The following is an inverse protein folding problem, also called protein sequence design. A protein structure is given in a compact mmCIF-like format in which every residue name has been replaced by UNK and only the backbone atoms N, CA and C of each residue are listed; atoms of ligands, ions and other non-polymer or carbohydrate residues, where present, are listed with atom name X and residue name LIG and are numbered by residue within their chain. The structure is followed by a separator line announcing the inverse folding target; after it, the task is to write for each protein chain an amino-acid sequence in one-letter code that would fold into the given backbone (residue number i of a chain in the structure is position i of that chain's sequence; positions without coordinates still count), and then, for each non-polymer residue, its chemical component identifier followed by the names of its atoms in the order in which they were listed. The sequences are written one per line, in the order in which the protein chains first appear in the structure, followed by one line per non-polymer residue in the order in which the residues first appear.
data_IF_238286095619
#
_entry.id   IF_238286095619
#
_cell.length_a   1.000
_cell.length_b   1.000
_cell.length_c   1.000
_cell.angle_alpha   90.00
_cell.angle_beta   90.00
_cell.angle_gamma   90.00
#
_symmetry.space_group_name_H-M   'P 1'
#
loop_
_entity.id
_entity.type
_entity.pdbx_description
1 polymer ?
#
# COMPACT_ATOMS: atom_id res chain seq x y z
N UNK A 1 -16.09 19.66 16.04
CA UNK A 1 -16.41 18.46 16.82
C UNK A 1 -15.20 17.24 16.94
N UNK A 2 -15.05 17.18 17.94
CA UNK A 2 -13.71 16.12 18.53
C UNK A 2 -14.19 15.07 18.44
N UNK A 3 -14.12 13.35 17.64
CA UNK A 3 -14.97 12.70 18.01
C UNK A 3 -14.16 11.93 19.37
N UNK A 4 -15.70 11.23 19.83
CA UNK A 4 -15.41 10.60 21.44
C UNK A 4 -14.91 10.09 21.18
N UNK A 5 -13.77 9.57 21.79
CA UNK A 5 -12.97 8.65 21.67
C UNK A 5 -13.36 7.72 23.76
N UNK A 6 -13.07 6.46 23.26
CA UNK A 6 -13.08 5.42 24.62
C UNK A 6 -11.79 5.36 25.08
N UNK A 7 -10.93 5.76 25.88
CA UNK A 7 -9.42 4.59 26.08
C UNK A 7 -9.59 3.65 27.07
N UNK A 8 -9.45 2.43 25.87
CA UNK A 8 -9.31 1.35 26.30
C UNK A 8 -7.83 0.81 26.92
N UNK A 9 -7.44 0.25 27.76
CA UNK A 9 -6.29 -0.48 28.21
C UNK A 9 -6.19 -1.72 27.93
N UNK A 10 -5.10 -2.24 27.74
CA UNK A 10 -4.67 -3.80 27.82
C UNK A 10 -3.28 -4.32 27.60
N UNK A 11 -3.28 -5.14 28.33
CA UNK A 11 -1.90 -5.72 28.60
C UNK A 11 -1.61 -6.60 27.13
N UNK A 12 -0.74 -5.99 26.01
CA UNK A 12 -0.53 -6.54 25.21
C UNK A 12 1.30 -7.65 25.44
N UNK A 13 0.85 -8.26 24.87
CA UNK A 13 2.35 -9.49 24.73
C UNK A 13 3.30 -9.01 23.71
N UNK A 14 4.75 -8.91 24.36
CA UNK A 14 5.65 -8.59 23.69
C UNK A 14 6.41 -9.93 23.32
N UNK A 15 7.01 -9.38 22.40
CA UNK A 15 7.70 -11.16 22.00
C UNK A 15 8.86 -11.10 20.93
N UNK A 16 9.88 -11.63 20.94
CA UNK A 16 10.53 -11.61 19.92
C UNK A 16 10.90 -11.79 18.79
N UNK A 17 11.51 -11.36 18.09
CA UNK A 17 11.57 -11.47 16.69
C UNK A 17 11.95 -13.07 16.33
N UNK A 18 11.80 -13.71 15.40
CA UNK A 18 11.62 -15.33 15.04
C UNK A 18 12.78 -15.24 14.18
N UNK A 19 13.69 -14.55 13.49
CA UNK A 19 14.76 -14.41 12.54
C UNK A 19 16.06 -14.35 13.65
N UNK A 20 16.97 -15.57 13.41
CA UNK A 20 18.01 -15.81 13.66
C UNK A 20 19.21 -14.29 13.52
N UNK A 21 19.54 -13.91 14.79
CA UNK A 21 20.49 -12.97 14.39
C UNK A 21 19.69 -11.60 15.03
N UNK A 22 18.60 -11.55 15.19
CA UNK A 22 17.71 -10.57 15.53
C UNK A 22 16.69 -10.90 16.78
N UNK A 23 17.93 -9.66 17.62
CA UNK A 23 17.11 -9.11 19.63
C UNK A 23 15.91 -8.28 19.31
N UNK A 24 15.27 -8.12 18.16
CA UNK A 24 14.08 -7.10 18.55
C UNK A 24 12.91 -7.89 19.17
N UNK A 25 12.49 -7.02 20.02
CA UNK A 25 11.47 -7.04 20.77
C UNK A 25 10.01 -6.18 20.54
N UNK A 26 9.01 -6.79 19.81
CA UNK A 26 7.71 -6.16 19.36
C UNK A 26 6.50 -6.31 20.19
N UNK A 27 5.57 -5.34 20.13
CA UNK A 27 4.21 -5.79 20.40
C UNK A 27 4.03 -6.98 19.60
N UNK A 28 3.49 -7.93 20.05
CA UNK A 28 3.11 -9.58 19.03
C UNK A 28 2.14 -9.11 17.54
N UNK A 29 1.31 -7.68 17.81
CA UNK A 29 0.85 -7.16 16.35
C UNK A 29 1.90 -6.87 15.57
N UNK A 30 2.63 -6.37 16.35
CA UNK A 30 3.94 -5.29 15.42
C UNK A 30 4.56 -6.38 14.71
N UNK A 31 4.88 -7.85 14.89
CA UNK A 31 6.00 -8.38 14.47
C UNK A 31 5.76 -8.54 13.22
N UNK A 32 4.61 -8.87 12.72
CA UNK A 32 4.75 -9.01 10.67
C UNK A 32 5.49 -7.60 10.48
N UNK A 33 4.90 -6.74 10.76
CA UNK A 33 5.32 -5.25 10.15
C UNK A 33 6.56 -5.02 10.58
N UNK A 34 7.22 -5.50 11.47
CA UNK A 34 8.95 -5.59 11.64
C UNK A 34 9.38 -6.36 10.56
N UNK A 35 9.12 -7.34 10.43
CA UNK A 35 9.66 -8.59 9.58
C UNK A 35 9.91 -8.28 8.15
N UNK A 36 8.67 -7.48 7.88
CA UNK A 36 8.41 -6.61 6.49
C UNK A 36 8.92 -5.56 6.35
N UNK A 37 9.61 -4.88 7.20
CA UNK A 37 10.31 -3.33 7.50
C UNK A 37 11.55 -4.06 7.61
N UNK A 38 12.56 -5.25 8.06
CA UNK A 38 13.93 -5.02 7.99
C UNK A 38 13.95 -5.91 6.79
N UNK A 39 15.66 -5.56 6.86
CA UNK A 39 16.37 -6.35 5.61
C UNK A 39 18.12 -6.76 6.39
N UNK A 40 18.19 -7.61 5.59
CA UNK A 40 20.00 -8.72 6.63
C UNK A 40 19.38 -9.19 7.69
N UNK A 41 20.60 -9.14 8.28
CA UNK A 41 20.31 -10.36 9.61
C UNK A 41 19.69 -11.74 9.63
N UNK A 42 19.54 -12.03 8.45
CA UNK A 42 18.16 -12.95 8.12
C UNK A 42 16.87 -13.01 7.64
N UNK A 43 16.58 -11.68 8.10
CA UNK A 43 15.40 -11.46 7.49
C UNK A 43 14.56 -10.96 5.65
N UNK A 44 15.89 -11.67 4.83
CA UNK A 44 15.64 -11.43 3.78
C UNK A 44 15.68 -9.88 3.07
N UNK A 45 15.00 -9.91 1.73
CA UNK A 45 15.31 -8.61 1.12
C UNK A 45 14.14 -8.06 2.19
N UNK A 46 14.10 -6.28 2.01
CA UNK A 46 13.13 -5.84 2.43
C UNK A 46 11.63 -5.81 1.59
N UNK A 47 10.31 -6.19 2.91
CA UNK A 47 9.08 -6.32 1.89
C UNK A 47 8.66 -7.06 1.78
N UNK A 48 9.50 -8.92 1.64
CA UNK A 48 9.63 -10.49 2.02
C UNK A 48 9.52 -10.25 3.19
N UNK A 49 8.46 -11.62 3.21
CA UNK A 49 8.41 -12.34 4.67
C UNK A 49 8.97 -13.77 4.30
N UNK A 50 10.18 -14.66 5.15
CA UNK A 50 10.82 -15.33 4.93
C UNK A 50 9.55 -16.70 5.16
N UNK A 51 9.43 -17.39 4.37
CA UNK A 51 8.48 -18.49 4.35
C UNK A 51 8.73 -19.30 5.76
N UNK A 52 9.97 -19.62 5.88
CA UNK A 52 10.05 -19.94 7.18
C UNK A 52 9.56 -19.69 8.33
N UNK A 53 9.17 -18.87 8.55
CA UNK A 53 8.60 -17.96 9.89
C UNK A 53 7.41 -18.50 10.32
N UNK A 54 7.33 -18.43 10.93
CA UNK A 54 6.02 -19.01 12.33
C UNK A 54 6.04 -17.44 13.19
N UNK A 55 4.67 -17.04 13.10
CA UNK A 55 4.03 -15.66 13.86
C UNK A 55 3.17 -16.37 14.54
N UNK A 56 2.16 -17.44 14.30
CA UNK A 56 1.54 -18.05 15.36
C UNK A 56 1.78 -18.35 16.86
N UNK A 57 3.59 -18.62 16.75
CA UNK A 57 4.26 -19.40 18.07
C UNK A 57 5.10 -18.60 18.46
N UNK A 58 5.24 -17.06 18.55
CA UNK A 58 6.48 -16.47 18.82
C UNK A 58 6.66 -16.63 20.38
N UNK A 59 8.05 -16.08 21.02
CA UNK A 59 8.65 -16.73 22.27
C UNK A 59 8.26 -14.88 22.89
N UNK A 60 7.34 -15.28 23.66
CA UNK A 60 6.75 -14.44 24.69
C UNK A 60 7.77 -13.79 25.93
N UNK A 61 8.35 -12.96 25.71
CA UNK A 61 9.50 -12.02 26.80
C UNK A 61 8.65 -11.13 27.62
N UNK A 62 7.35 -10.88 27.78
CA UNK A 62 6.97 -10.10 28.50
C UNK A 62 5.27 -9.74 28.52
N UNK A 63 5.22 -8.44 28.91
CA UNK A 63 3.28 -7.62 28.53
C UNK A 63 3.93 -5.81 28.79
N UNK A 64 3.32 -5.55 28.24
CA UNK A 64 3.29 -3.75 27.96
C UNK A 64 1.74 -3.48 28.17
N UNK A 65 1.70 -2.57 29.11
CA UNK A 65 0.00 -1.60 29.16
C UNK A 65 -0.08 -0.68 27.68
N UNK A 66 -0.96 -0.99 26.93
CA UNK A 66 -1.32 -0.11 25.67
C UNK A 66 -2.67 0.37 26.32
N UNK A 67 -2.47 1.73 25.88
CA UNK A 67 -3.32 2.50 25.34
C UNK A 67 -4.39 2.85 24.12
N UNK A 68 -5.44 2.12 23.92
CA UNK A 68 -5.84 2.44 22.51
C UNK A 68 -7.26 3.09 22.60
N UNK A 69 -7.19 4.13 21.79
CA UNK A 69 -8.17 5.06 21.61
C UNK A 69 -9.23 4.44 20.49
N UNK A 70 -9.87 4.16 20.80
CA UNK A 70 -10.87 3.64 19.77
C UNK A 70 -12.09 4.74 19.78
N UNK A 71 -12.16 5.23 18.45
CA UNK A 71 -13.33 6.32 17.76
C UNK A 71 -14.52 5.48 17.75
N UNK A 72 -15.86 6.25 18.30
CA UNK A 72 -17.23 5.69 18.57
C UNK A 72 -17.84 5.33 17.51
N UNK A 73 -17.71 5.97 16.46
CA UNK A 73 -17.93 6.01 14.96
C UNK A 73 -16.63 6.02 14.18
N UNK A 74 -16.48 5.08 13.02
CA UNK A 74 -15.53 5.22 12.17
C UNK A 74 -16.10 5.39 11.28
N UNK A 75 -15.94 7.16 10.52
CA UNK A 75 -15.97 7.82 9.39
C UNK A 75 -15.19 7.21 8.46
N UNK A 76 -16.07 6.42 8.00
CA UNK A 76 -15.35 5.37 6.00
C UNK A 76 -15.73 6.21 5.31
N UNK A 77 -14.40 6.41 4.49
CA UNK A 77 -14.86 7.29 3.39
C UNK A 77 -14.72 6.28 2.28
N UNK A 78 -16.39 6.13 1.41
CA UNK A 78 -16.24 5.59 0.51
C UNK A 78 -15.62 5.93 -1.34
N UNK A 79 -14.96 7.12 -0.98
CA UNK A 79 -14.59 7.53 -2.24
C UNK A 79 -12.88 6.69 -2.66
N UNK A 80 -12.56 6.20 -3.58
CA UNK A 80 -11.16 5.77 -4.34
C UNK A 80 -10.17 6.92 -4.15
N UNK A 81 -8.69 6.60 -3.65
CA UNK A 81 -7.66 7.39 -3.53
C UNK A 81 -6.92 7.09 -4.46
N UNK A 82 -6.17 7.77 -5.20
CA UNK A 82 -5.14 7.29 -5.73
C UNK A 82 -3.98 7.60 -5.52
N UNK A 83 -2.66 6.48 -5.27
CA UNK A 83 -1.51 6.88 -5.00
C UNK A 83 -0.86 7.07 -5.96
N UNK A 84 0.29 8.64 -5.45
CA UNK A 84 0.82 9.33 -6.78
C UNK A 84 1.87 8.49 -7.03
N UNK A 85 2.72 7.67 -6.24
CA UNK A 85 3.81 6.78 -6.49
C UNK A 85 3.74 5.62 -7.52
N UNK A 86 2.57 4.89 -7.52
CA UNK A 86 2.75 3.59 -7.71
C UNK A 86 1.07 3.57 -8.46
N UNK A 87 0.41 4.57 -8.27
CA UNK A 87 -0.99 5.06 -9.73
C UNK A 87 -2.04 3.65 -9.01
N UNK A 88 -1.65 2.96 -7.74
CA UNK A 88 -3.04 2.32 -7.10
C UNK A 88 -3.93 2.81 -6.45
N UNK A 89 -5.35 2.55 -6.41
CA UNK A 89 -6.51 3.21 -5.73
C UNK A 89 -6.73 2.46 -4.67
N UNK A 90 -7.25 3.12 -3.65
CA UNK A 90 -7.45 2.71 -2.30
C UNK A 90 -8.59 3.40 -1.79
N UNK A 91 -9.23 2.37 -0.88
CA UNK A 91 -10.45 3.11 -0.58
C UNK A 91 -10.10 3.77 0.62
N UNK A 92 -10.90 5.10 0.33
CA UNK A 92 -10.41 5.96 0.84
C UNK A 92 -9.27 6.72 1.74
N UNK A 93 -9.50 7.66 2.18
CA UNK A 93 -8.22 8.19 3.40
C UNK A 93 -7.50 7.11 4.09
N UNK A 94 -7.61 6.05 4.75
CA UNK A 94 -7.32 5.74 5.89
C UNK A 94 -6.44 4.20 4.62
N UNK A 95 -7.30 4.11 3.40
CA UNK A 95 -6.60 2.75 2.85
C UNK A 95 -4.83 3.19 2.00
N UNK A 96 -5.18 4.43 1.80
CA UNK A 96 -4.19 5.44 1.10
C UNK A 96 -3.28 5.56 1.94
N UNK A 97 -2.98 5.93 3.30
CA UNK A 97 -2.25 5.92 4.24
C UNK A 97 -1.88 4.41 4.78
N UNK A 98 -1.97 3.41 4.80
CA UNK A 98 -1.86 2.08 5.15
C UNK A 98 -0.76 1.44 4.05
N UNK A 99 -1.31 1.82 3.09
CA UNK A 99 -0.86 1.91 1.78
C UNK A 99 0.88 2.21 2.39
N UNK A 100 1.04 3.42 2.00
CA UNK A 100 2.17 4.24 2.04
C UNK A 100 2.93 3.83 3.69
N UNK A 101 2.46 3.34 4.53
CA UNK A 101 3.49 2.79 5.88
C UNK A 101 3.78 1.70 5.49
N UNK A 102 3.00 0.87 4.68
CA UNK A 102 3.64 -0.58 4.24
C UNK A 102 4.86 -0.56 3.31
N UNK A 103 4.85 0.28 2.60
CA UNK A 103 5.49 0.74 1.45
C UNK A 103 6.17 1.48 1.43
N UNK A 104 6.95 2.20 2.71
CA UNK A 104 7.62 3.09 2.91
C UNK A 104 9.57 2.50 2.67
N UNK A 105 9.97 3.47 1.89
CA UNK A 105 11.04 3.72 1.64
C UNK A 105 11.44 2.70 -0.20
N UNK A 106 10.46 1.98 -0.24
CA UNK A 106 10.49 1.10 -1.22
C UNK A 106 9.05 0.93 -2.54
N UNK A 107 9.18 0.28 -3.43
CA UNK A 107 8.36 0.16 -4.89
C UNK A 107 8.06 1.58 -5.31
N UNK A 108 9.16 2.34 -5.39
CA UNK A 108 9.07 3.75 -5.36
C UNK A 108 8.45 5.23 -4.67
N UNK A 109 8.32 4.69 -3.57
CA UNK A 109 7.65 5.20 -1.97
C UNK A 109 9.02 5.98 -1.76
N UNK A 110 8.83 7.14 -1.13
CA UNK A 110 9.77 8.20 -0.22
C UNK A 110 9.26 7.39 1.81
N UNK A 111 10.43 7.22 2.13
CA UNK A 111 10.63 6.90 3.21
C UNK A 111 10.16 7.69 4.07
N UNK A 112 9.11 8.56 3.82
CA UNK A 112 8.21 9.61 4.80
C UNK A 112 7.41 10.22 4.28
N UNK A 113 6.88 9.67 3.25
CA UNK A 113 5.36 9.60 2.03
C UNK A 113 4.12 9.65 3.27
N UNK A 114 3.90 9.10 4.23
CA UNK A 114 2.71 9.53 5.23
C UNK A 114 3.29 10.32 6.74
N UNK A 115 4.37 10.85 6.60
CA UNK A 115 4.28 11.95 7.55
C UNK A 115 4.09 13.08 6.18
N UNK A 116 4.95 12.95 5.17
CA UNK A 116 4.70 14.23 4.04
C UNK A 116 3.52 14.71 3.58
N UNK A 117 2.42 13.39 3.73
CA UNK A 117 1.31 13.77 2.84
C UNK A 117 -0.03 13.86 3.72
N UNK A 118 -0.85 14.57 3.51
CA UNK A 118 -2.33 14.38 4.22
C UNK A 118 -3.21 13.51 3.34
N UNK A 119 -4.29 12.78 3.80
CA UNK A 119 -5.16 11.95 2.99
C UNK A 119 -5.89 13.09 1.93
N UNK A 120 -6.25 14.07 1.86
CA UNK A 120 -6.98 15.04 1.08
C UNK A 120 -5.58 15.30 0.11
N UNK A 121 -4.46 14.91 0.00
CA UNK A 121 -3.42 15.52 -1.42
C UNK A 121 -3.48 14.34 -2.26
N UNK A 122 -4.09 13.08 -1.84
CA UNK A 122 -4.23 12.39 -3.07
C UNK A 122 -5.85 12.46 -3.85
N UNK A 123 -5.81 12.21 -5.25
CA UNK A 123 -6.40 12.45 -5.93
C UNK A 123 -8.10 11.66 -5.76
N UNK A 124 -8.94 11.67 -5.78
CA UNK A 124 -10.32 11.04 -5.55
C UNK A 124 -10.09 10.41 -7.16
N UNK A 125 -10.84 8.97 -7.53
CA UNK A 125 -10.92 8.51 -8.47
C UNK A 125 -11.93 7.81 -8.64
N UNK A 126 -12.57 7.48 -9.94
CA UNK A 126 -13.86 6.49 -10.11
C UNK A 126 -13.30 5.45 -10.74
N UNK A 127 -13.83 3.79 -10.28
CA UNK A 127 -13.90 2.77 -10.52
C UNK A 127 -14.22 2.18 -11.14
N UNK A 128 -14.38 1.15 -12.17
CA UNK A 128 -15.10 0.24 -13.02
C UNK A 128 -15.32 -0.88 -12.13
N UNK A 129 -16.42 -1.55 -13.01
CA UNK A 129 -16.44 -3.11 -12.23
C UNK A 129 -15.43 -4.04 -11.62
N UNK A 130 -14.35 -3.71 -12.34
CA UNK A 130 -12.89 -4.50 -12.06
C UNK A 130 -11.94 -3.25 -11.83
N UNK A 131 -12.10 -2.46 -11.05
CA UNK A 131 -11.08 -1.61 -10.08
C UNK A 131 -10.21 -0.76 -11.40
N UNK A 132 -10.66 -0.68 -12.51
CA UNK A 132 -9.74 0.25 -13.18
C UNK A 132 -10.51 1.79 -13.23
N UNK A 133 -9.33 2.81 -13.26
CA UNK A 133 -9.39 4.10 -13.26
C UNK A 133 -10.27 4.44 -14.40
N UNK A 134 -11.27 5.10 -14.07
CA UNK A 134 -12.04 5.77 -15.64
C UNK A 134 -11.88 6.99 -15.15
N UNK A 135 -12.11 7.67 -14.08
CA UNK A 135 -12.14 9.48 -14.10
C UNK A 135 -11.60 9.29 -12.98
N UNK A 136 -10.77 10.72 -13.16
CA UNK A 136 -10.44 11.69 -11.56
C UNK A 136 -11.36 12.86 -11.66
N UNK A 137 -12.22 12.65 -10.19
CA UNK A 137 -13.07 13.12 -9.90
C UNK A 137 -12.69 14.47 -9.11
N UNK A 138 -11.57 14.19 -7.95
CA UNK A 138 -10.99 15.39 -7.33
C UNK A 138 -10.07 15.00 -7.30
N UNK A 139 -8.97 16.59 -7.49
CA UNK A 139 -7.51 16.83 -6.93
C UNK A 139 -6.73 16.78 -8.11
N UNK A 140 -5.43 17.73 -7.93
CA UNK A 140 -4.34 17.85 -8.78
C UNK A 140 -3.41 16.73 -8.50
N UNK A 141 -3.28 16.36 -9.56
CA UNK A 141 -1.81 14.90 -9.41
C UNK A 141 -0.67 15.69 -8.82
N UNK A 142 0.02 15.39 -7.91
CA UNK A 142 1.10 16.35 -7.50
C UNK A 142 2.16 15.76 -8.51
N UNK A 143 2.81 17.14 -8.82
CA UNK A 143 3.52 17.58 -9.93
C UNK A 143 5.16 16.73 -9.41
N UNK A 144 4.90 16.21 -8.55
CA UNK A 144 6.17 15.86 -7.57
C UNK A 144 7.00 14.65 -7.89
N UNK A 145 5.97 13.37 -8.95
CA UNK A 145 6.42 12.20 -10.03
C UNK A 145 7.09 13.62 -11.31
N UNK A 146 8.33 13.68 -11.52
CA UNK A 146 8.98 14.42 -12.49
C UNK A 146 8.22 14.35 -13.59
N UNK A 147 8.08 15.40 -14.47
CA UNK A 147 7.73 15.71 -15.60
C UNK A 147 7.87 14.73 -16.41
N UNK A 148 6.38 14.14 -16.11
CA UNK A 148 5.36 13.28 -17.33
C UNK A 148 5.15 14.35 -18.25
N UNK A 149 5.19 14.70 -19.33
CA UNK A 149 4.85 15.14 -20.35
C UNK A 149 3.43 14.71 -20.64
N UNK A 150 2.99 15.51 -20.15
CA UNK A 150 1.29 15.43 -20.52
C UNK A 150 0.87 16.22 -21.81
N UNK A 151 1.65 15.41 -22.90
CA UNK A 151 0.96 15.48 -24.63
C UNK A 151 1.69 15.29 -25.42
N UNK A 152 2.22 13.65 -25.23
CA UNK A 152 2.32 12.58 -26.40
C UNK A 152 1.31 11.22 -26.03
N UNK A 153 0.42 11.02 -27.34
CA UNK A 153 -0.06 9.97 -27.55
C UNK A 153 0.90 9.22 -27.86
N UNK A 154 0.35 8.08 -26.61
CA UNK A 154 1.53 6.80 -26.75
C UNK A 154 1.38 5.81 -27.87
N UNK A 155 2.64 5.59 -28.44
CA UNK A 155 2.67 5.31 -29.65
C UNK A 155 2.22 3.72 -29.82
N UNK A 156 1.30 3.10 -31.24
CA UNK A 156 0.49 1.89 -30.93
C UNK A 156 1.22 0.85 -30.96
N UNK A 157 2.63 0.85 -31.24
CA UNK A 157 3.39 0.28 -31.21
C UNK A 157 3.89 -0.22 -29.74
N UNK A 158 4.13 0.57 -29.13
CA UNK A 158 4.45 0.13 -27.42
C UNK A 158 3.29 0.00 -26.56
N UNK A 159 1.96 0.09 -27.20
CA UNK A 159 0.86 -0.60 -26.72
C UNK A 159 1.16 -2.55 -27.29
N UNK A 160 1.18 -2.49 -28.29
CA UNK A 160 0.84 -4.16 -28.69
C UNK A 160 2.33 -4.81 -28.58
N UNK A 161 3.38 -4.00 -28.15
CA UNK A 161 4.60 -4.69 -27.11
C UNK A 161 3.99 -5.13 -25.52
N UNK A 162 3.30 -3.99 -24.79
CA UNK A 162 2.36 -4.68 -24.21
C UNK A 162 1.97 -5.50 -23.61
N UNK A 163 0.89 -5.45 -24.75
CA UNK A 163 0.29 -6.74 -25.01
C UNK A 163 1.21 -8.09 -25.18
N UNK A 164 1.94 -8.23 -26.28
CA UNK A 164 2.50 -9.12 -26.45
C UNK A 164 3.86 -9.48 -25.06
N UNK A 165 3.99 -8.90 -23.84
CA UNK A 165 4.55 -9.00 -22.49
C UNK A 165 3.39 -9.51 -21.88
N UNK A 166 2.24 -9.17 -22.00
CA UNK A 166 1.32 -9.84 -21.01
C UNK A 166 0.83 -11.00 -21.32
N UNK A 167 0.90 -11.32 -22.72
CA UNK A 167 0.42 -12.72 -23.49
C UNK A 167 1.96 -13.50 -22.71
N UNK A 168 3.05 -13.09 -23.29
CA UNK A 168 4.41 -14.02 -22.68
C UNK A 168 4.33 -14.78 -21.19
N UNK A 169 3.51 -13.36 -20.86
CA UNK A 169 3.47 -13.84 -18.85
C UNK A 169 2.35 -14.28 -18.45
N UNK A 170 1.70 -14.82 -18.86
CA UNK A 170 0.26 -15.97 -18.65
C UNK A 170 -0.67 -15.01 -18.72
N UNK A 171 -1.02 -13.62 -18.39
CA UNK A 171 -1.97 -12.83 -18.49
C UNK A 171 -2.59 -12.43 -19.60
N UNK A 172 -3.45 -13.47 -20.53
CA UNK A 172 -4.51 -13.21 -21.80
C UNK A 172 -5.83 -12.55 -21.20
N UNK A 173 -6.24 -12.44 -19.82
CA UNK A 173 -7.35 -11.56 -20.07
C UNK A 173 -6.72 -10.01 -19.40
N UNK A 174 -5.70 -9.65 -19.15
CA UNK A 174 -5.27 -8.37 -18.68
C UNK A 174 -4.79 -7.89 -20.18
N UNK A 175 -3.96 -8.84 -21.09
CA UNK A 175 -3.88 -8.71 -22.42
C UNK A 175 -4.91 -8.10 -23.60
N UNK A 176 -5.78 -9.04 -23.08
CA UNK A 176 -7.53 -8.89 -24.03
C UNK A 176 -8.31 -7.35 -23.72
N UNK A 177 -8.02 -7.52 -22.47
CA UNK A 177 -8.81 -5.86 -22.23
C UNK A 177 -7.60 -4.96 -22.70
N UNK A 178 -6.14 -4.64 -22.56
CA UNK A 178 -5.36 -3.62 -22.98
C UNK A 178 -5.64 -3.68 -24.13
N UNK A 179 -5.72 -4.73 -25.43
CA UNK A 179 -6.07 -4.59 -26.49
C UNK A 179 -7.19 -4.36 -26.57
N UNK A 180 -8.59 -4.01 -25.73
CA UNK A 180 -10.01 -3.46 -26.38
C UNK A 180 -9.64 -1.81 -25.81
N UNK A 181 -8.77 -1.79 -24.86
CA UNK A 181 -9.20 -0.09 -24.54
C UNK A 181 -8.53 0.91 -25.10
N UNK A 182 -6.96 0.18 -25.58
CA UNK A 182 -5.88 1.08 -26.34
C UNK A 182 -5.53 0.74 -27.75
N UNK A 183 -6.60 -0.29 -28.28
CA UNK A 183 -6.41 -0.35 -29.88
C UNK A 183 -7.83 -0.16 -30.14
N UNK A 184 -8.93 0.98 -29.93
CA UNK A 184 -9.93 0.41 -30.81
C UNK A 184 -9.84 1.85 -31.68
N UNK A 185 -10.25 1.18 -32.96
CA UNK A 185 -10.21 1.90 -33.85
C UNK A 185 -11.30 2.41 -34.03
N UNK A 186 -11.66 4.14 -33.57
CA UNK A 186 -12.10 5.33 -34.20
C UNK A 186 -12.14 6.17 -33.25
#
# INVERSE_FOLDING_TARGET
MTPQTNPHRNAEKVVKCPVDGCEAEKLSRGMHLHVLRSAGNGHGPQGEVPEHLDFENLEEVGTREVEVNYPEERKTESVARLCPYCGKPFKGKNGVLIHLGQVEGRKNHPANASEVHEPGDFPVVELDEVENVVAVVEGRIPSSAGNWPYEESVPVERVYRLIAELLAEGHPETAARARSLLLTDE
#
